data_IF_606983717754
#
_entry.id   IF_606983717754
#
_cell.length_a   1.000
_cell.length_b   1.000
_cell.length_c   1.000
_cell.angle_alpha   90.00
_cell.angle_beta   90.00
_cell.angle_gamma   90.00
#
_symmetry.space_group_name_H-M   'P 1'
#
loop_
_entity.id
_entity.type
_entity.pdbx_description
1 polymer ?
#
# COMPACT_ATOMS: atom_id res chain seq x y z
N UNK A 1 -0.69 14.73 -12.16
CA UNK A 1 -1.03 13.16 -12.62
C UNK A 1 -1.46 13.19 -13.79
N UNK A 2 -0.80 11.82 -14.61
CA UNK A 2 -1.13 11.27 -16.45
C UNK A 2 -1.96 10.11 -16.23
N UNK A 3 -2.11 9.12 -15.26
CA UNK A 3 -2.64 7.85 -15.54
C UNK A 3 -3.71 7.93 -14.16
N UNK A 4 -3.94 8.73 -13.61
CA UNK A 4 -5.08 8.54 -12.29
C UNK A 4 -4.83 6.96 -11.73
N UNK A 5 -3.81 6.57 -11.20
CA UNK A 5 -3.34 5.47 -10.41
C UNK A 5 -3.63 6.16 -9.23
N UNK A 6 -3.63 6.00 -7.44
CA UNK A 6 -3.65 6.11 -6.69
C UNK A 6 -1.92 5.30 -6.30
N UNK A 7 -1.27 6.67 -5.35
CA UNK A 7 0.05 6.96 -5.03
C UNK A 7 0.30 6.42 -3.76
N UNK A 8 0.43 5.46 -3.14
CA UNK A 8 1.47 5.31 -1.56
C UNK A 8 2.83 5.12 -1.64
N UNK A 9 3.92 5.82 -0.69
CA UNK A 9 4.74 6.06 -1.08
C UNK A 9 5.36 6.35 0.57
N UNK A 10 6.65 5.95 1.42
CA UNK A 10 7.10 6.27 2.20
C UNK A 10 8.07 7.32 1.84
N UNK A 11 7.55 8.82 2.98
CA UNK A 11 8.10 10.09 2.57
C UNK A 11 9.31 10.14 3.77
N UNK A 12 10.48 10.43 4.05
CA UNK A 12 11.44 11.44 4.82
C UNK A 12 11.70 12.68 4.39
N UNK A 13 12.05 12.96 5.46
CA UNK A 13 12.33 14.77 5.95
C UNK A 13 12.49 15.77 4.88
N UNK A 14 12.99 14.86 3.56
CA UNK A 14 13.84 15.76 2.16
C UNK A 14 12.78 15.62 0.69
N UNK A 15 11.61 14.37 1.55
CA UNK A 15 10.80 14.31 0.00
C UNK A 15 9.44 15.72 0.22
N UNK A 16 9.59 15.81 -1.15
CA UNK A 16 7.56 16.39 -1.32
C UNK A 16 6.46 15.67 -1.07
N UNK A 17 5.76 16.01 0.00
CA UNK A 17 4.68 15.12 0.11
C UNK A 17 3.03 15.30 -0.75
N UNK A 18 3.31 16.46 -1.25
CA UNK A 18 1.98 17.29 -2.10
C UNK A 18 1.58 16.19 -3.70
N UNK A 19 2.31 15.25 -3.65
CA UNK A 19 1.88 14.53 -5.00
C UNK A 19 1.22 13.28 -4.94
N UNK A 20 1.89 12.79 -3.88
CA UNK A 20 1.36 11.68 -2.37
C UNK A 20 -0.31 11.65 -2.13
N UNK A 21 -1.03 10.04 -2.76
CA UNK A 21 -2.47 9.79 -2.44
C UNK A 21 -2.47 9.46 -0.54
N UNK A 22 -0.94 9.19 -0.24
CA UNK A 22 -1.01 8.25 0.99
C UNK A 22 0.38 7.80 1.25
N UNK A 23 0.73 8.88 1.93
CA UNK A 23 1.59 8.99 2.87
C UNK A 23 2.36 8.57 3.88
N UNK A 24 3.09 7.32 4.14
CA UNK A 24 3.74 6.89 4.98
C UNK A 24 5.21 7.16 5.52
N UNK A 25 5.21 8.31 6.93
CA UNK A 25 6.18 8.76 7.73
C UNK A 25 7.43 7.66 7.48
N UNK A 26 8.55 8.14 7.59
CA UNK A 26 9.52 7.08 7.80
C UNK A 26 10.98 7.20 6.53
N UNK A 27 12.00 6.50 7.03
CA UNK A 27 13.47 6.60 7.00
C UNK A 27 13.67 5.58 5.16
N UNK A 28 13.55 5.72 4.09
CA UNK A 28 13.10 5.62 2.88
C UNK A 28 14.99 4.64 2.18
N UNK A 29 15.98 5.55 3.09
CA UNK A 29 17.56 5.53 3.17
C UNK A 29 17.39 4.39 3.71
N UNK A 30 17.05 4.24 4.47
CA UNK A 30 17.71 2.79 5.59
C UNK A 30 16.68 1.47 5.17
N UNK A 31 17.94 0.45 4.14
CA UNK A 31 17.61 -0.84 4.00
C UNK A 31 16.49 -1.48 5.05
N UNK A 32 16.93 -1.12 6.60
CA UNK A 32 16.48 -2.56 7.79
C UNK A 32 14.74 -1.23 7.93
N UNK A 33 14.81 -0.43 7.50
CA UNK A 33 13.23 0.07 7.49
C UNK A 33 12.42 0.07 6.73
N UNK A 34 12.88 0.01 4.99
CA UNK A 34 12.05 -0.40 4.00
C UNK A 34 11.57 -2.44 3.85
N UNK A 35 12.79 -2.96 4.22
CA UNK A 35 12.73 -4.17 4.95
C UNK A 35 11.29 -4.66 5.57
N UNK A 36 11.47 -3.48 6.70
CA UNK A 36 10.21 -3.76 7.77
C UNK A 36 8.84 -3.44 6.87
N UNK A 37 8.86 -2.61 6.32
CA UNK A 37 7.50 -1.86 5.91
C UNK A 37 7.15 -2.59 4.91
N UNK A 38 7.84 -2.91 3.97
CA UNK A 38 7.93 -3.69 2.52
C UNK A 38 7.12 -5.13 3.42
N UNK A 39 8.00 -5.76 4.04
CA UNK A 39 7.21 -7.47 4.95
C UNK A 39 6.01 -7.14 5.86
N UNK A 40 5.39 -5.53 6.15
CA UNK A 40 3.99 -5.45 6.95
C UNK A 40 3.12 -5.33 5.67
N UNK A 41 3.54 -4.78 4.71
CA UNK A 41 2.92 -4.36 3.52
C UNK A 41 2.25 -5.98 2.65
N UNK A 42 3.36 -6.90 3.05
CA UNK A 42 3.47 -8.36 2.35
C UNK A 42 2.07 -9.47 3.17
N UNK A 43 2.34 -9.03 4.71
CA UNK A 43 0.97 -9.79 5.36
C UNK A 43 0.25 -9.30 5.55
N UNK A 44 -0.23 -7.88 5.27
CA UNK A 44 -1.35 -6.96 4.94
C UNK A 44 -1.64 -7.52 4.28
N UNK A 45 -1.38 -7.49 2.80
CA UNK A 45 -1.99 -8.40 1.59
C UNK A 45 -1.93 -10.06 1.73
N UNK A 46 -1.23 -10.78 2.58
CA UNK A 46 -1.65 -12.30 2.74
C UNK A 46 -2.86 -12.50 3.58
N UNK A 47 -2.89 -11.45 4.91
CA UNK A 47 -4.11 -11.60 5.82
C UNK A 47 -5.32 -10.94 5.06
N UNK A 48 -5.46 -10.08 3.87
CA UNK A 48 -6.34 -9.53 3.38
C UNK A 48 -6.87 -10.86 2.01
N UNK A 49 -5.97 -11.31 1.61
CA UNK A 49 -6.28 -12.19 0.71
C UNK A 49 -6.80 -13.90 1.47
N UNK A 50 -6.53 -14.04 2.80
CA UNK A 50 -7.37 -14.94 3.33
C UNK A 50 -8.40 -14.71 3.94
N UNK A 51 -8.87 -13.44 4.29
CA UNK A 51 -10.24 -12.93 4.80
C UNK A 51 -10.55 -12.68 3.23
N UNK A 52 -10.54 -12.80 2.20
CA UNK A 52 -11.37 -12.37 0.88
C UNK A 52 -11.98 -14.11 1.13
N UNK A 53 -11.52 -15.25 1.51
CA UNK A 53 -12.11 -16.50 1.43
C UNK A 53 -13.17 -16.93 1.95
N UNK A 54 -13.33 -15.82 2.83
CA UNK A 54 -15.04 -15.72 3.59
C UNK A 54 -16.46 -14.92 2.80
N UNK A 55 -15.88 -14.24 2.11
CA UNK A 55 -16.70 -13.04 1.32
C UNK A 55 -17.10 -13.79 -0.06
N UNK A 56 -18.40 -14.54 -0.03
CA UNK A 56 -18.67 -15.22 -1.08
C UNK A 56 -18.70 -14.38 -2.52
N UNK A 57 -18.45 -15.04 -3.35
CA UNK A 57 -18.88 -14.22 -5.00
C UNK A 57 -19.74 -13.63 -5.88
N UNK A 58 -20.66 -13.15 -4.43
CA UNK A 58 -21.67 -12.54 -5.23
C UNK A 58 -22.21 -10.90 -5.48
N UNK A 59 -20.74 -10.63 -6.76
CA UNK A 59 -21.29 -9.46 -7.23
C UNK A 59 -20.56 -9.07 -8.51
N UNK A 60 -20.47 -10.03 -9.41
CA UNK A 60 -19.76 -9.90 -10.37
C UNK A 60 -20.64 -10.58 -11.63
N UNK A 61 -22.33 -11.01 -11.10
CA UNK A 61 -22.89 -11.60 -11.74
C UNK A 61 -24.71 -10.85 -12.31
N UNK A 62 -24.29 -9.23 -11.85
CA UNK A 62 -25.70 -8.32 -11.94
C UNK A 62 -24.39 -7.00 -12.59
N UNK A 63 -24.27 -7.09 -13.60
CA UNK A 63 -24.05 -6.04 -14.72
C UNK A 63 -23.94 -6.35 -16.14
#
# INVERSE_FOLDING_TARGET
RKLNIPIVAIVDTNCNPDEIDYVIPGNDDAIRAVKLIAGAMADAVLEGKQGNQEAPAEEAANA
#
